data_IF_804231626091
#
_entry.id   IF_804231626091
#
_cell.length_a   1.000
_cell.length_b   1.000
_cell.length_c   1.000
_cell.angle_alpha   90.00
_cell.angle_beta   90.00
_cell.angle_gamma   90.00
#
_symmetry.space_group_name_H-M   'P 1'
#
loop_
_entity.id
_entity.type
_entity.pdbx_description
1 polymer ?
#
# COMPACT_ATOMS: atom_id res chain seq x y z
N UNK A 1 10.89 -75.29 -34.05
CA UNK A 1 10.34 -75.83 -32.97
C UNK A 1 10.76 -74.26 -31.62
N UNK A 2 9.94 -73.83 -31.35
CA UNK A 2 9.56 -72.30 -30.01
C UNK A 2 10.04 -72.68 -29.18
N UNK A 3 11.37 -72.02 -28.90
CA UNK A 3 11.43 -71.53 -27.22
C UNK A 3 11.24 -69.98 -27.12
N UNK A 4 10.74 -69.49 -26.58
CA UNK A 4 10.38 -68.19 -25.83
C UNK A 4 11.12 -68.28 -24.48
N UNK A 5 11.98 -67.09 -24.23
CA UNK A 5 11.55 -66.65 -22.60
C UNK A 5 12.62 -65.24 -22.66
N UNK A 6 12.22 -64.01 -22.50
CA UNK A 6 11.67 -63.31 -21.36
C UNK A 6 13.05 -62.84 -20.62
N UNK A 7 13.55 -61.15 -20.95
CA UNK A 7 13.88 -59.94 -19.74
C UNK A 7 13.92 -60.07 -19.04
N UNK A 8 14.71 -60.00 -18.02
CA UNK A 8 14.13 -58.21 -17.70
C UNK A 8 15.48 -57.79 -17.18
N UNK A 9 15.77 -56.37 -17.29
CA UNK A 9 16.07 -55.13 -16.19
C UNK A 9 17.35 -55.50 -15.48
N UNK A 10 18.22 -54.61 -15.60
CA UNK A 10 19.60 -54.39 -14.06
C UNK A 10 19.97 -53.04 -15.14
N UNK A 11 19.36 -51.74 -14.89
CA UNK A 11 20.37 -50.85 -15.21
C UNK A 11 20.04 -49.79 -13.48
N UNK A 12 21.34 -49.36 -13.25
CA UNK A 12 22.60 -48.74 -12.28
C UNK A 12 21.35 -47.22 -11.86
N UNK A 13 21.49 -47.59 -10.27
CA UNK A 13 21.34 -46.25 -9.78
C UNK A 13 21.79 -44.86 -10.01
N UNK A 14 21.37 -43.85 -9.85
CA UNK A 14 21.65 -42.68 -8.82
C UNK A 14 22.44 -41.91 -9.26
N UNK A 15 21.48 -40.60 -9.68
CA UNK A 15 22.17 -39.26 -9.99
C UNK A 15 21.43 -38.58 -9.26
N UNK A 16 21.26 -38.58 -8.20
CA UNK A 16 20.96 -37.30 -7.36
C UNK A 16 21.44 -36.09 -7.25
N UNK A 17 21.45 -35.31 -8.70
CA UNK A 17 21.86 -34.18 -8.56
C UNK A 17 20.92 -33.15 -7.53
N UNK A 18 21.11 -33.13 -6.21
CA UNK A 18 20.62 -31.89 -5.71
C UNK A 18 20.97 -30.77 -6.50
N UNK A 19 20.06 -29.85 -6.70
CA UNK A 19 19.66 -28.69 -6.82
C UNK A 19 19.67 -27.79 -5.24
N UNK A 20 19.95 -27.72 -5.03
CA UNK A 20 19.81 -26.61 -3.07
C UNK A 20 19.25 -25.51 -3.96
N UNK A 21 17.91 -25.43 -3.84
CA UNK A 21 17.08 -24.55 -4.05
C UNK A 21 17.35 -23.47 -3.14
N UNK A 22 18.73 -22.68 -3.24
CA UNK A 22 18.43 -21.29 -1.93
C UNK A 22 17.33 -20.93 -2.52
N UNK A 23 16.36 -20.59 -1.81
CA UNK A 23 15.05 -19.87 -1.16
C UNK A 23 15.91 -18.68 -0.57
N UNK A 24 16.39 -17.74 -1.48
CA UNK A 24 16.34 -16.32 -0.93
C UNK A 24 15.13 -15.98 -0.77
N UNK A 25 15.11 -15.31 0.87
CA UNK A 25 14.09 -14.90 1.30
C UNK A 25 13.85 -13.75 0.23
N UNK A 26 12.98 -13.61 -0.64
CA UNK A 26 12.37 -12.51 -0.99
C UNK A 26 12.54 -11.04 -0.31
N UNK A 27 13.23 -10.93 0.36
CA UNK A 27 13.60 -9.63 0.74
C UNK A 27 12.49 -8.70 0.63
N UNK A 28 11.20 -8.50 1.21
CA UNK A 28 10.26 -7.77 1.18
C UNK A 28 10.77 -6.72 0.80
N UNK A 29 10.48 -5.80 -0.49
CA UNK A 29 11.23 -4.95 -1.12
C UNK A 29 10.16 -3.96 -0.57
N UNK A 30 11.58 -2.81 0.24
CA UNK A 30 10.62 -1.95 0.91
C UNK A 30 9.67 -1.01 0.25
N UNK A 31 8.02 -1.10 0.00
CA UNK A 31 7.63 -0.69 -0.67
C UNK A 31 6.61 0.52 0.43
N UNK A 32 6.65 1.60 -0.08
CA UNK A 32 6.15 3.20 0.36
C UNK A 32 4.74 3.59 -0.30
N UNK A 33 3.97 3.44 0.46
CA UNK A 33 2.67 4.28 0.24
C UNK A 33 2.19 4.94 0.30
N UNK A 34 1.68 5.91 -0.44
CA UNK A 34 1.17 7.56 0.13
C UNK A 34 0.03 7.62 -0.79
N UNK A 35 -0.52 8.80 0.14
CA UNK A 35 -1.68 9.70 -0.18
C UNK A 35 -1.81 10.88 -0.63
N UNK A 36 -1.97 11.89 -1.16
CA UNK A 36 -2.30 13.17 -1.07
C UNK A 36 -3.75 13.37 -1.19
N UNK A 37 -4.35 13.80 -0.46
CA UNK A 37 -6.10 13.96 -0.71
C UNK A 37 -6.47 15.60 -1.28
N UNK A 38 -7.62 15.46 -1.71
CA UNK A 38 -7.99 16.22 -2.05
C UNK A 38 -9.52 16.85 -1.77
N UNK A 39 -10.37 18.12 -1.98
CA UNK A 39 -11.80 17.94 -1.59
C UNK A 39 -12.99 17.73 -2.59
N UNK A 40 -12.69 17.06 -3.34
CA UNK A 40 -13.52 16.37 -4.10
C UNK A 40 -13.49 14.77 -4.13
N UNK A 41 -12.57 14.58 -2.97
CA UNK A 41 -12.33 12.97 -2.27
C UNK A 41 -11.94 12.17 -3.81
N UNK A 42 -11.35 12.19 -4.60
CA UNK A 42 -10.73 11.39 -5.90
C UNK A 42 -9.18 10.98 -5.71
N UNK A 43 -9.05 11.13 -4.83
CA UNK A 43 -7.45 11.14 -4.26
C UNK A 43 -6.93 9.15 -4.32
N UNK A 44 -6.04 9.23 -4.56
CA UNK A 44 -5.56 7.75 -5.06
C UNK A 44 -4.11 7.34 -4.16
N UNK A 45 -4.31 5.93 -3.62
CA UNK A 45 -2.52 5.41 -3.31
C UNK A 45 -2.02 5.16 -4.20
N UNK A 46 -0.56 5.98 -4.12
CA UNK A 46 0.49 5.85 -5.10
C UNK A 46 1.76 4.99 -4.39
N UNK A 47 2.47 4.25 -4.80
CA UNK A 47 3.76 3.47 -4.35
C UNK A 47 5.38 3.78 -5.15
N UNK A 48 6.19 3.56 -4.02
CA UNK A 48 7.33 3.58 -4.66
C UNK A 48 8.55 3.02 -3.55
N UNK A 49 10.03 3.06 -3.77
CA UNK A 49 10.67 2.40 -3.19
C UNK A 49 11.35 3.44 -2.28
N UNK A 50 10.84 4.41 -1.98
CA UNK A 50 10.98 5.55 -1.01
C UNK A 50 10.00 6.23 -0.18
N UNK A 51 10.27 6.48 0.62
CA UNK A 51 9.13 7.51 1.24
C UNK A 51 9.02 8.64 0.59
N UNK A 52 9.94 9.57 0.37
CA UNK A 52 10.20 10.59 -0.32
C UNK A 52 9.32 10.84 -1.68
N UNK A 53 10.03 9.62 -2.46
CA UNK A 53 9.75 9.43 -4.05
C UNK A 53 7.64 9.35 -3.59
N UNK A 54 7.24 8.67 -2.83
CA UNK A 54 5.87 7.89 -2.61
C UNK A 54 5.39 9.03 -2.23
N UNK A 55 5.86 10.09 -2.03
CA UNK A 55 4.95 11.32 -1.34
C UNK A 55 4.97 12.52 -2.23
N UNK A 56 5.86 12.28 -3.33
CA UNK A 56 6.19 13.11 -4.43
C UNK A 56 5.53 12.96 -5.40
N UNK A 57 5.44 11.05 -5.81
CA UNK A 57 4.16 10.59 -6.26
C UNK A 57 2.56 11.26 -6.13
N UNK A 58 2.64 10.99 -4.60
CA UNK A 58 1.09 10.97 -4.53
C UNK A 58 0.67 12.57 -4.59
N UNK A 59 1.17 14.30 -4.44
CA UNK A 59 1.27 15.20 -5.09
C UNK A 59 0.61 15.09 -6.08
N UNK A 60 2.24 14.42 -6.96
CA UNK A 60 1.50 14.89 -8.70
C UNK A 60 0.40 14.26 -8.71
N UNK A 61 -0.14 13.12 -8.30
CA UNK A 61 -0.92 12.39 -8.89
C UNK A 61 -2.14 13.11 -8.38
N UNK A 62 -2.52 13.80 -7.23
CA UNK A 62 -3.50 14.28 -6.57
C UNK A 62 -3.31 15.43 -7.56
N UNK A 63 -2.72 16.40 -8.01
CA UNK A 63 -2.60 17.27 -9.12
C UNK A 63 -2.76 17.05 -10.63
N UNK A 64 -2.69 15.99 -11.23
CA UNK A 64 -3.10 15.71 -11.82
C UNK A 64 -4.91 15.97 -12.23
N UNK A 65 -5.71 15.80 -11.03
CA UNK A 65 -7.34 15.26 -11.54
C UNK A 65 -7.41 16.45 -10.31
N UNK A 66 -7.25 17.27 -9.89
CA UNK A 66 -7.61 18.22 -8.55
C UNK A 66 -6.50 19.52 -8.67
N UNK A 67 -6.67 20.88 -8.09
CA UNK A 67 -6.20 22.04 -7.67
C UNK A 67 -6.39 22.22 -6.57
N UNK A 68 -7.20 21.24 -5.61
CA UNK A 68 -7.36 21.36 -4.56
C UNK A 68 -6.70 20.33 -2.84
N UNK A 69 -4.96 20.07 -3.63
CA UNK A 69 -4.60 19.38 -3.41
C UNK A 69 -3.84 19.41 -1.54
N UNK A 70 -4.18 18.68 -0.81
CA UNK A 70 -3.43 18.38 0.16
C UNK A 70 -1.65 18.70 -0.07
N UNK A 71 -1.47 19.90 1.27
CA UNK A 71 0.11 20.38 0.80
C UNK A 71 1.16 18.98 1.82
N UNK A 72 0.87 18.49 2.56
CA UNK A 72 0.90 17.23 3.33
C UNK A 72 0.54 15.67 3.28
N UNK A 73 1.22 15.25 2.24
CA UNK A 73 0.65 13.75 2.40
C UNK A 73 0.98 12.82 3.25
N UNK A 74 -0.29 11.91 3.38
CA UNK A 74 0.42 10.42 4.75
C UNK A 74 0.85 9.27 3.54
N UNK A 75 1.98 9.06 4.43
CA UNK A 75 2.74 7.93 4.07
C UNK A 75 2.97 6.50 4.75
N UNK A 76 3.26 5.55 4.70
CA UNK A 76 3.36 4.73 5.40
C UNK A 76 4.16 3.29 4.88
N UNK A 77 5.11 2.40 5.15
CA UNK A 77 5.83 1.34 4.55
C UNK A 77 4.94 -0.06 5.50
N UNK A 78 3.84 -0.16 6.17
CA UNK A 78 3.12 -1.25 6.43
C UNK A 78 2.01 -1.11 5.50
N UNK A 79 2.21 -1.97 4.30
CA UNK A 79 0.97 -2.36 3.27
C UNK A 79 -0.40 -3.19 3.97
N UNK A 80 -0.25 -3.36 5.41
CA UNK A 80 -1.62 -3.85 5.77
C UNK A 80 -2.46 -2.60 6.64
N UNK A 81 -1.43 -1.47 6.56
CA UNK A 81 -2.31 -0.08 7.26
C UNK A 81 -3.14 0.50 6.47
N UNK A 82 -4.15 1.61 6.73
CA UNK A 82 -4.69 1.79 5.95
C UNK A 82 -4.93 3.24 6.28
N UNK A 83 -5.16 4.39 4.87
CA UNK A 83 -5.50 5.59 5.31
C UNK A 83 -6.90 6.49 5.63
N UNK A 84 -7.02 7.32 6.29
CA UNK A 84 -8.15 7.90 6.68
C UNK A 84 -8.20 9.55 6.07
N UNK A 85 -9.24 9.68 5.14
CA UNK A 85 -9.28 10.66 4.72
C UNK A 85 -10.13 11.79 5.26
N UNK A 86 -9.80 13.04 5.89
CA UNK A 86 -11.26 13.62 6.27
C UNK A 86 -11.21 14.83 5.95
N UNK A 87 -12.01 15.87 5.00
CA UNK A 87 -12.03 17.19 4.92
C UNK A 87 -12.87 18.31 5.98
N UNK A 88 -12.65 18.83 6.12
CA UNK A 88 -13.07 20.18 6.98
C UNK A 88 -13.36 21.57 6.37
N UNK A 89 -14.31 22.09 6.40
CA UNK A 89 -15.27 23.33 6.04
C UNK A 89 -14.50 24.83 6.73
N UNK A 90 -14.26 24.48 8.02
CA UNK A 90 -14.27 25.35 8.84
C UNK A 90 -12.74 25.62 9.69
N UNK A 91 -12.07 26.54 9.55
CA UNK A 91 -12.05 28.11 8.92
C UNK A 91 -11.56 28.24 7.57
N UNK A 92 -11.31 27.19 7.08
CA UNK A 92 -11.16 27.05 5.64
C UNK A 92 -11.44 25.67 5.10
N UNK A 93 -11.59 25.47 3.99
CA UNK A 93 -11.90 24.38 3.42
C UNK A 93 -10.43 23.43 3.42
N UNK A 94 -10.12 22.56 4.25
CA UNK A 94 -9.48 21.08 3.47
C UNK A 94 -9.23 20.29 3.97
N UNK A 95 -7.97 19.52 3.46
CA UNK A 95 -8.33 17.52 3.53
C UNK A 95 -7.39 17.58 4.16
N UNK A 96 -7.08 16.62 5.01
CA UNK A 96 -5.78 15.98 5.09
C UNK A 96 -5.90 14.04 5.40
N UNK A 97 -4.83 13.76 5.23
CA UNK A 97 -5.11 11.99 4.97
C UNK A 97 -3.76 11.86 6.68
N UNK A 98 -3.79 10.67 7.38
CA UNK A 98 -3.14 10.37 8.19
C UNK A 98 -3.44 8.43 8.09
N UNK A 99 -2.27 7.50 8.24
CA UNK A 99 -2.54 6.34 8.52
C UNK A 99 -2.39 5.85 9.74
N UNK A 100 -2.87 4.68 9.97
CA UNK A 100 -2.74 3.74 11.20
C UNK A 100 -2.64 2.13 11.10
N UNK A 101 -2.31 1.55 11.58
CA UNK A 101 -2.53 -0.41 11.41
C UNK A 101 -4.12 -0.62 11.03
N UNK A 102 -4.60 0.28 11.80
CA UNK A 102 -6.39 -0.26 11.64
C UNK A 102 -7.38 1.16 11.45
N UNK A 103 -8.47 0.85 10.96
CA UNK A 103 -9.10 1.79 11.06
C UNK A 103 -9.46 2.80 11.98
N UNK A 104 -9.84 2.56 12.79
CA UNK A 104 -9.65 3.35 14.20
C UNK A 104 -8.62 4.21 14.73
N UNK A 105 -7.21 3.55 14.44
CA UNK A 105 -5.88 4.95 14.74
C UNK A 105 -5.70 5.52 13.89
N UNK A 106 -6.17 5.36 12.18
CA UNK A 106 -6.01 5.92 11.13
C UNK A 106 -7.19 7.55 11.19
N UNK A 107 -8.23 6.81 11.83
CA UNK A 107 -9.05 7.87 12.05
C UNK A 107 -8.80 9.07 13.20
N UNK A 108 -8.26 8.37 14.08
CA UNK A 108 -7.97 9.31 15.47
C UNK A 108 -6.67 10.25 15.38
N UNK A 109 -5.78 9.83 14.23
CA UNK A 109 -4.42 10.87 13.69
C UNK A 109 -5.16 11.55 12.70
N UNK A 110 -5.73 11.88 12.05
CA UNK A 110 -6.57 12.32 10.94
C UNK A 110 -7.23 13.16 11.86
N UNK A 111 -8.33 13.08 12.78
CA UNK A 111 -8.86 13.33 13.89
C UNK A 111 -7.84 14.67 14.63
N UNK A 112 -6.71 14.07 15.20
CA UNK A 112 -5.64 15.41 15.84
C UNK A 112 -4.92 15.90 14.85
N UNK A 113 -4.91 15.59 13.35
CA UNK A 113 -3.95 16.65 12.91
C UNK A 113 -5.20 17.96 12.68
N UNK A 114 -6.21 17.60 12.88
CA UNK A 114 -7.60 18.98 12.28
C UNK A 114 -7.89 19.89 13.91
N UNK A 115 -7.59 19.38 14.66
CA UNK A 115 -8.26 19.53 16.29
C UNK A 115 -6.62 20.38 16.98
N UNK A 116 -5.31 20.07 16.39
CA UNK A 116 -4.48 20.76 16.33
C UNK A 116 -4.49 21.77 16.00
N UNK A 117 -4.74 22.00 14.92
CA UNK A 117 -5.27 22.93 14.20
C UNK A 117 -6.59 24.04 14.18
N UNK A 118 -7.10 23.72 14.89
CA UNK A 118 -8.43 23.92 15.44
C UNK A 118 -9.74 24.40 13.82
N UNK A 119 -9.39 23.39 13.27
CA UNK A 119 -10.82 23.02 12.40
C UNK A 119 -11.89 22.48 13.37
N UNK A 120 -13.34 22.57 12.33
CA UNK A 120 -14.12 22.07 12.84
C UNK A 120 -15.19 21.84 11.98
N UNK A 121 -16.07 21.12 11.55
CA UNK A 121 -16.92 20.80 10.99
C UNK A 121 -16.65 19.87 9.79
N UNK A 122 -15.52 18.85 10.27
CA UNK A 122 -14.97 17.70 9.88
C UNK A 122 -15.44 16.92 9.80
N UNK A 123 -15.70 16.18 8.10
CA UNK A 123 -16.39 14.68 7.59
C UNK A 123 -15.21 13.66 7.17
N UNK A 124 -15.09 12.55 7.95
CA UNK A 124 -14.11 11.60 7.36
C UNK A 124 -14.85 11.58 5.62
N UNK A 125 -14.32 11.64 5.13
CA UNK A 125 -14.30 11.06 3.16
C UNK A 125 -14.47 10.12 2.54
N UNK A 126 -13.59 8.89 3.30
CA UNK A 126 -13.11 7.74 2.61
C UNK A 126 -11.59 6.94 3.44
N UNK A 127 -11.99 5.46 3.44
CA UNK A 127 -10.81 5.34 3.89
C UNK A 127 -9.91 4.28 2.64
N UNK A 128 -8.37 4.24 2.47
CA UNK A 128 -7.93 3.61 1.27
C UNK A 128 -6.91 2.77 1.86
N UNK A 129 -7.03 1.40 1.64
CA UNK A 129 -5.86 0.07 1.99
C UNK A 129 -4.69 0.71 1.34
N UNK A 130 -3.34 0.35 2.00
CA UNK A 130 -1.92 0.78 1.61
C UNK A 130 -1.94 -0.13 0.96
N UNK A 131 -2.06 -1.37 1.06
CA UNK A 131 -1.39 -1.83 -0.01
C UNK A 131 -1.84 -2.09 -1.86
N UNK A 132 -3.39 -1.82 -1.67
CA UNK A 132 -4.19 -2.24 -3.03
C UNK A 132 -4.37 -0.95 -3.49
N UNK A 133 -4.38 -0.14 -2.28
CA UNK A 133 -5.11 1.32 -3.11
C UNK A 133 -6.84 1.26 -2.97
N UNK A 134 -7.50 0.27 -2.79
CA UNK A 134 -8.73 -0.23 -2.43
C UNK A 134 -9.56 0.91 -1.59
N UNK A 135 -10.43 1.65 -2.03
CA UNK A 135 -11.37 2.39 -1.57
C UNK A 135 -12.17 1.63 -0.32
N UNK A 136 -12.40 1.77 0.90
CA UNK A 136 -13.26 0.93 1.73
C UNK A 136 -13.13 1.06 3.27
#
# INVERSE_FOLDING_TARGET
MLTRAFAPLTFVALALLTITTMSREAAAQDRWAAIAPNLENSSTVVWATSKDQAKKLAVLACKQVSSTCADTPASTNGMDHVFAVMCCTDPKSGCAAAVGSTREIALKEVKRLFNEGGYAQCSLKSYFKAGTGEKG
#
